data_IF_272631585673
#
_entry.id   IF_272631585673
#
_cell.length_a   1.000
_cell.length_b   1.000
_cell.length_c   1.000
_cell.angle_alpha   90.00
_cell.angle_beta   90.00
_cell.angle_gamma   90.00
#
_symmetry.space_group_name_H-M   'P 1'
#
loop_
_entity.id
_entity.type
_entity.pdbx_description
1 polymer ?
#
# COMPACT_ATOMS: atom_id res chain seq x y z
N UNK A 1 -17.85 8.68 15.19
CA UNK A 1 -16.92 7.78 15.58
C UNK A 1 -17.87 6.64 14.36
N UNK A 2 -19.02 6.04 14.13
CA UNK A 2 -19.46 5.71 13.49
C UNK A 2 -19.02 5.29 11.65
N UNK A 3 -18.67 6.16 10.90
CA UNK A 3 -17.92 6.85 9.84
C UNK A 3 -16.66 6.08 9.63
N UNK A 4 -15.44 6.14 10.66
CA UNK A 4 -14.21 6.12 10.93
C UNK A 4 -14.50 4.05 10.71
N UNK A 5 -15.06 3.92 11.07
CA UNK A 5 -15.40 2.45 11.16
C UNK A 5 -16.11 1.33 10.10
N UNK A 6 -16.60 2.42 9.19
CA UNK A 6 -17.24 1.61 8.19
C UNK A 6 -16.14 2.10 6.92
N UNK A 7 -15.43 3.29 6.82
CA UNK A 7 -14.08 3.09 5.55
C UNK A 7 -12.96 1.96 6.35
N UNK A 8 -12.85 2.13 7.21
CA UNK A 8 -11.92 0.56 7.43
C UNK A 8 -12.35 -0.42 7.55
N UNK A 9 -13.60 -0.96 8.27
CA UNK A 9 -14.51 -2.19 7.61
C UNK A 9 -14.43 -2.27 6.05
N UNK A 10 -14.15 -1.25 4.98
CA UNK A 10 -14.29 -1.25 3.89
C UNK A 10 -13.11 -1.53 3.50
N UNK A 11 -12.40 -1.13 3.84
CA UNK A 11 -10.57 -1.43 3.75
C UNK A 11 -9.93 -3.03 4.32
N UNK A 12 -10.73 -3.14 5.24
CA UNK A 12 -10.09 -4.50 5.74
C UNK A 12 -10.63 -5.55 4.70
N UNK A 13 -11.65 -5.41 4.21
CA UNK A 13 -12.51 -6.22 3.29
C UNK A 13 -12.02 -5.76 2.01
N UNK A 14 -11.72 -5.42 1.37
CA UNK A 14 -10.94 -5.52 0.33
C UNK A 14 -9.58 -6.02 0.18
N UNK A 15 -8.89 -5.58 1.42
CA UNK A 15 -7.62 -6.43 1.82
C UNK A 15 -7.74 -7.59 1.88
N UNK A 16 -8.31 -8.19 2.75
CA UNK A 16 -8.83 -9.55 2.86
C UNK A 16 -8.93 -10.43 1.10
N UNK A 17 -9.73 -9.56 0.66
CA UNK A 17 -10.13 -10.17 -0.92
C UNK A 17 -8.70 -10.14 -1.62
N UNK A 18 -7.95 -9.46 -1.35
CA UNK A 18 -6.76 -9.40 -2.04
C UNK A 18 -5.65 -10.27 -1.39
N UNK A 19 -5.65 -10.41 -0.83
CA UNK A 19 -4.79 -11.67 0.22
C UNK A 19 -5.62 -13.14 -0.15
N UNK A 20 -6.27 -13.08 -0.78
CA UNK A 20 -6.78 -14.53 -1.44
C UNK A 20 -6.10 -14.99 -2.61
N UNK A 21 -5.75 -13.59 -3.31
CA UNK A 21 -5.19 -13.80 -5.03
C UNK A 21 -4.00 -14.28 -4.53
N UNK A 22 -3.54 -15.94 -5.55
CA UNK A 22 -2.62 -16.25 -5.48
C UNK A 22 -1.39 -15.66 -6.57
N UNK A 23 -0.13 -15.24 -5.64
CA UNK A 23 0.77 -14.56 -6.19
C UNK A 23 2.26 -15.37 -6.19
N UNK A 24 3.33 -15.68 -7.23
CA UNK A 24 3.64 -16.45 -7.51
C UNK A 24 5.48 -16.05 -7.86
N UNK A 25 6.32 -16.57 -7.89
CA UNK A 25 7.50 -16.03 -8.32
C UNK A 25 7.51 -17.31 -9.42
N UNK A 26 7.33 -16.86 -10.62
CA UNK A 26 7.20 -17.74 -12.20
C UNK A 26 8.70 -17.48 -13.53
N UNK A 27 9.01 -18.29 -14.19
CA UNK A 27 9.57 -17.88 -15.32
C UNK A 27 8.26 -18.22 -16.07
N UNK A 28 8.59 -17.22 -17.28
CA UNK A 28 7.76 -17.53 -18.96
C UNK A 28 8.48 -17.78 -19.52
N UNK A 29 8.27 -18.54 -20.93
CA UNK A 29 9.24 -17.78 -21.89
C UNK A 29 8.79 -16.62 -22.95
N UNK A 30 9.62 -16.66 -23.69
CA UNK A 30 9.29 -15.48 -25.15
C UNK A 30 8.63 -15.11 -25.26
N UNK A 31 7.00 -15.83 -25.11
CA UNK A 31 5.52 -15.26 -25.91
C UNK A 31 4.88 -14.62 -24.31
N UNK A 32 5.63 -14.93 -22.98
CA UNK A 32 4.75 -14.61 -21.68
C UNK A 32 4.06 -15.53 -21.11
N UNK A 33 4.20 -16.89 -22.09
CA UNK A 33 3.27 -18.40 -20.94
C UNK A 33 4.19 -18.57 -19.83
N UNK A 34 3.48 -19.38 -19.36
CA UNK A 34 4.07 -20.09 -17.77
C UNK A 34 5.02 -21.20 -18.17
N UNK A 35 6.00 -21.03 -18.13
CA UNK A 35 6.89 -22.38 -18.09
C UNK A 35 7.23 -23.07 -16.60
N UNK A 36 7.46 -22.32 -15.71
CA UNK A 36 7.54 -22.75 -13.89
C UNK A 36 7.48 -22.17 -12.62
N UNK A 37 7.26 -22.54 -11.70
CA UNK A 37 7.35 -21.65 -10.39
C UNK A 37 8.57 -22.17 -10.30
N UNK A 38 9.36 -20.59 -9.60
CA UNK A 38 10.72 -20.91 -9.40
C UNK A 38 10.42 -20.93 -8.11
N UNK A 39 11.04 -21.63 -7.21
CA UNK A 39 11.42 -21.86 -5.83
C UNK A 39 12.92 -21.17 -5.02
N UNK A 40 12.31 -19.93 -4.72
CA UNK A 40 13.11 -19.07 -4.45
C UNK A 40 12.50 -18.38 -2.96
N UNK A 41 13.24 -18.10 -2.07
CA UNK A 41 12.88 -16.78 -1.26
C UNK A 41 11.38 -16.02 -1.17
N UNK A 42 11.61 -15.46 -2.42
CA UNK A 42 10.76 -14.60 -3.05
C UNK A 42 9.13 -15.19 -3.00
N UNK A 43 9.47 -16.67 -3.64
CA UNK A 43 8.48 -17.08 -4.03
C UNK A 43 7.50 -17.76 -2.45
N UNK A 44 8.39 -17.86 -1.39
CA UNK A 44 8.17 -18.37 0.17
C UNK A 44 7.54 -17.40 0.42
N UNK A 45 8.30 -15.82 0.62
CA UNK A 45 7.53 -15.01 0.86
C UNK A 45 6.08 -14.58 0.38
N UNK A 46 6.02 -14.98 -0.93
CA UNK A 46 4.62 -14.92 -1.39
C UNK A 46 3.59 -15.41 -1.36
N UNK A 47 3.91 -16.82 -0.57
CA UNK A 47 2.88 -18.09 -0.91
C UNK A 47 3.19 -18.43 0.80
N UNK A 48 3.94 -18.19 1.65
CA UNK A 48 3.69 -18.79 2.81
C UNK A 48 3.84 -18.04 3.77
N UNK A 49 5.36 -17.72 4.23
CA UNK A 49 5.78 -16.55 5.72
C UNK A 49 6.62 -15.40 4.76
N UNK A 50 6.42 -13.98 4.76
CA UNK A 50 7.16 -13.01 4.43
C UNK A 50 8.15 -12.62 5.62
N UNK A 51 7.96 -12.66 6.75
CA UNK A 51 8.80 -12.68 7.93
C UNK A 51 8.29 -13.24 8.76
N UNK A 52 9.07 -13.51 10.17
CA UNK A 52 8.91 -14.31 11.01
C UNK A 52 7.55 -13.26 12.11
N UNK A 53 7.16 -12.50 11.55
CA UNK A 53 5.71 -11.94 11.90
C UNK A 53 4.75 -12.10 11.28
N UNK A 54 4.92 -12.17 10.23
CA UNK A 54 3.68 -12.59 8.70
C UNK A 54 3.50 -13.63 8.15
N UNK A 55 2.85 -13.96 8.06
CA UNK A 55 2.30 -15.03 6.64
C UNK A 55 1.99 -14.19 5.74
N UNK A 56 1.81 -15.02 4.77
CA UNK A 56 1.62 -14.07 2.97
C UNK A 56 0.65 -13.41 3.05
N UNK A 57 -0.71 -14.18 3.79
CA UNK A 57 -2.19 -13.60 3.91
C UNK A 57 -2.27 -12.06 4.70
N UNK A 58 -1.03 -12.42 6.03
CA UNK A 58 -0.71 -10.96 6.56
C UNK A 58 0.01 -9.70 6.15
N UNK A 59 0.86 -10.36 5.56
CA UNK A 59 1.66 -9.04 4.78
C UNK A 59 0.83 -8.63 3.47
N UNK A 60 -0.14 -9.48 2.67
CA UNK A 60 -0.63 -8.72 1.71
C UNK A 60 -1.87 -7.75 2.12
N UNK A 61 -2.22 -7.70 3.61
CA UNK A 61 -3.11 -7.28 3.89
C UNK A 61 -2.45 -6.10 4.57
N UNK A 62 -1.58 -6.02 5.57
CA UNK A 62 -0.43 -4.94 5.22
C UNK A 62 -0.28 -4.03 4.22
N UNK A 63 0.12 -4.80 2.68
CA UNK A 63 0.82 -4.05 1.90
C UNK A 63 -0.79 -3.01 1.10
N UNK A 64 -2.04 -3.54 1.53
CA UNK A 64 -3.07 -3.19 0.85
C UNK A 64 -3.87 -2.03 1.69
N UNK A 65 -3.30 -2.43 2.92
CA UNK A 65 -4.04 -1.44 3.95
C UNK A 65 -3.53 0.06 3.89
N UNK A 66 -2.05 -0.58 4.06
CA UNK A 66 -1.00 0.85 4.30
C UNK A 66 -0.82 1.23 2.46
N UNK A 67 -1.38 1.02 1.51
CA UNK A 67 -1.29 1.59 0.39
C UNK A 67 -2.65 2.90 0.49
N UNK A 68 -3.76 2.44 1.12
CA UNK A 68 -4.67 3.07 1.29
C UNK A 68 -4.31 4.33 2.34
N UNK A 69 -3.97 3.86 2.99
CA UNK A 69 -3.53 4.89 4.38
C UNK A 69 -2.37 5.93 4.11
N UNK A 70 -1.39 5.37 3.22
CA UNK A 70 0.03 6.20 2.37
C UNK A 70 -0.29 6.60 1.23
N UNK A 71 -1.24 5.88 0.06
CA UNK A 71 -0.97 6.52 -0.96
C UNK A 71 0.22 5.83 -2.21
N UNK A 72 1.30 5.20 -1.47
CA UNK A 72 2.87 4.85 -1.88
C UNK A 72 3.16 4.33 -0.65
N UNK A 73 3.77 3.07 -0.98
CA UNK A 73 4.84 2.04 0.06
C UNK A 73 5.54 1.52 -0.76
N UNK A 74 6.42 1.33 0.32
CA UNK A 74 7.97 0.38 -0.53
C UNK A 74 8.01 -0.89 0.50
N UNK A 75 7.99 -2.40 -0.17
CA UNK A 75 8.52 -3.64 0.07
C UNK A 75 9.78 -3.30 -0.18
N UNK A 76 10.70 -3.76 1.20
CA UNK A 76 11.92 -4.11 1.41
C UNK A 76 12.10 -5.37 1.87
N UNK A 77 13.02 -5.90 0.98
CA UNK A 77 13.62 -6.94 1.46
C UNK A 77 14.69 -6.81 2.89
N UNK A 78 14.32 -7.40 3.67
CA UNK A 78 15.10 -7.30 4.98
C UNK A 78 16.06 -8.88 4.87
N UNK A 79 16.25 -9.77 5.02
CA UNK A 79 16.83 -10.94 4.88
C UNK A 79 17.12 -11.37 3.79
N UNK A 80 18.62 -11.47 2.94
CA UNK A 80 18.67 -11.72 1.58
C UNK A 80 19.99 -12.71 1.82
N UNK A 81 19.86 -13.65 1.31
CA UNK A 81 21.17 -15.07 0.71
C UNK A 81 22.33 -14.13 1.18
N UNK A 82 22.52 -12.81 0.05
CA UNK A 82 23.81 -12.20 -0.23
C UNK A 82 23.72 -10.13 0.37
N UNK A 83 24.36 -9.51 0.65
CA UNK A 83 24.55 -8.23 0.91
C UNK A 83 23.70 -7.30 -0.54
N UNK A 84 22.67 -7.07 -0.38
CA UNK A 84 21.82 -6.87 -1.61
C UNK A 84 23.06 -5.31 -1.79
N UNK A 85 23.62 -4.69 -1.02
CA UNK A 85 24.41 -3.31 -1.47
C UNK A 85 25.98 -3.95 -2.12
N UNK A 86 26.43 -5.11 -2.32
CA UNK A 86 27.49 -5.59 -3.24
C UNK A 86 27.28 -6.54 -3.84
N UNK A 87 26.07 -7.00 -4.70
CA UNK A 87 25.56 -7.77 -5.28
C UNK A 87 24.39 -7.43 -6.28
N UNK A 88 24.17 -7.59 -7.53
CA UNK A 88 23.90 -7.15 -8.54
C UNK A 88 22.44 -8.36 -9.05
N UNK A 89 22.52 -9.46 -7.94
CA UNK A 89 21.20 -10.52 -8.09
C UNK A 89 21.72 -11.21 -6.65
N UNK A 90 20.23 -11.57 -5.72
CA UNK A 90 20.60 -12.15 -4.42
C UNK A 90 18.77 -12.56 -4.46
N UNK A 91 18.67 -13.45 -3.01
CA UNK A 91 17.43 -14.39 -3.28
C UNK A 91 16.81 -13.26 -1.91
N UNK A 92 15.83 -13.20 -1.82
CA UNK A 92 15.15 -12.66 -0.43
C UNK A 92 14.96 -13.59 0.34
N UNK A 93 15.00 -14.11 1.32
CA UNK A 93 14.29 -14.53 2.43
C UNK A 93 13.16 -14.14 3.57
N UNK A 94 13.52 -12.65 3.48
CA UNK A 94 12.14 -12.11 4.32
C UNK A 94 12.03 -10.65 3.68
N UNK A 95 10.60 -10.29 3.60
CA UNK A 95 10.58 -8.52 3.01
C UNK A 95 9.25 -7.83 4.51
N UNK A 96 9.54 -6.91 4.28
CA UNK A 96 8.02 -6.13 5.11
C UNK A 96 7.93 -4.85 4.52
N UNK A 97 6.68 -4.21 4.53
CA UNK A 97 6.21 -3.23 4.00
C UNK A 97 6.82 -2.11 5.04
N UNK A 98 7.18 -1.13 3.96
CA UNK A 98 8.10 0.54 4.62
C UNK A 98 7.13 1.58 4.24
N UNK A 99 6.93 2.28 4.87
CA UNK A 99 6.29 4.07 4.89
C UNK A 99 7.32 4.53 3.92
N UNK A 100 7.36 5.39 3.17
CA UNK A 100 8.06 6.18 2.65
C UNK A 100 7.86 7.63 2.96
N UNK A 101 8.88 8.00 3.81
CA UNK A 101 9.28 9.07 4.20
C UNK A 101 9.88 10.32 3.78
N UNK A 102 10.83 10.21 2.91
CA UNK A 102 11.28 11.01 1.92
C UNK A 102 11.68 10.70 0.80
N UNK A 103 11.74 11.35 -0.23
CA UNK A 103 12.08 11.36 -1.37
C UNK A 103 13.32 11.95 -2.05
N UNK A 104 14.34 10.78 -2.84
CA UNK A 104 15.74 11.19 -3.06
C UNK A 104 15.71 11.00 -4.99
N UNK A 105 16.52 11.59 -5.71
CA UNK A 105 16.72 11.40 -6.89
C UNK A 105 16.75 10.12 -6.92
N UNK A 106 17.91 9.14 -6.65
CA UNK A 106 18.15 7.84 -6.85
C UNK A 106 18.03 6.64 -5.47
N UNK A 107 17.31 7.46 -4.24
CA UNK A 107 17.44 6.33 -2.99
C UNK A 107 15.82 7.00 -2.68
N UNK A 108 14.58 6.27 -1.94
CA UNK A 108 13.85 6.41 -0.69
C UNK A 108 14.76 6.63 1.11
N UNK A 109 13.76 7.35 1.22
CA UNK A 109 14.10 7.19 2.68
C UNK A 109 12.58 6.37 3.39
N UNK A 110 12.91 5.37 4.12
CA UNK A 110 11.88 4.32 4.57
C UNK A 110 11.62 3.87 6.15
N UNK A 111 10.74 4.17 6.38
CA UNK A 111 10.43 4.16 7.93
C UNK A 111 9.85 2.34 7.86
N UNK A 112 10.48 1.30 8.42
CA UNK A 112 10.21 0.19 8.62
C UNK A 112 10.80 -0.54 10.18
N UNK A 113 9.61 -1.79 9.91
CA UNK A 113 10.09 -2.18 11.08
C UNK A 113 11.60 -3.14 11.77
N UNK A 114 11.84 -2.83 12.46
CA UNK A 114 13.35 -3.63 12.63
C UNK A 114 13.21 -4.44 13.68
N UNK A 115 12.86 -5.78 13.37
CA UNK A 115 12.80 -7.16 14.22
C UNK A 115 13.82 -7.34 15.24
N UNK A 116 15.06 -7.06 14.95
CA UNK A 116 15.90 -7.67 15.64
C UNK A 116 15.95 -6.56 16.93
N UNK A 117 15.53 -5.29 16.63
CA UNK A 117 15.48 -4.21 17.62
C UNK A 117 14.54 -3.90 17.93
N UNK A 118 13.39 -4.56 17.92
CA UNK A 118 11.76 -4.33 18.10
C UNK A 118 11.35 -3.28 18.04
N UNK A 119 11.85 -2.43 17.00
CA UNK A 119 11.24 -1.09 16.88
C UNK A 119 11.16 -0.45 15.30
N UNK A 120 10.42 0.44 15.26
CA UNK A 120 10.41 1.30 13.98
C UNK A 120 11.86 2.08 13.36
N UNK A 121 11.98 1.83 12.38
CA UNK A 121 13.89 2.71 12.26
C UNK A 121 13.31 3.33 10.60
N UNK A 122 14.26 5.14 10.54
CA UNK A 122 14.51 4.87 9.35
C UNK A 122 15.45 4.20 8.79
N UNK A 123 15.27 4.07 7.20
CA UNK A 123 16.80 3.53 6.68
C UNK A 123 16.54 4.26 4.88
N UNK A 124 17.75 4.18 4.75
CA UNK A 124 17.37 4.54 3.26
C UNK A 124 18.15 4.03 2.22
N UNK A 125 17.42 3.68 1.51
CA UNK A 125 17.60 2.16 0.21
C UNK A 125 17.42 2.83 -1.02
N UNK A 126 18.15 2.18 -2.05
CA UNK A 126 18.32 2.64 -3.50
C UNK A 126 16.90 2.13 -3.89
N UNK A 127 16.41 2.96 -5.09
CA UNK A 127 15.09 2.72 -5.27
C UNK A 127 14.82 1.17 -6.19
N UNK A 128 16.42 0.73 -6.25
CA UNK A 128 16.23 -0.34 -7.58
C UNK A 128 16.98 -1.67 -6.46
N UNK A 129 16.25 -1.13 -5.28
CA UNK A 129 16.65 -2.59 -4.27
C UNK A 129 15.08 -2.83 -3.21
N UNK A 130 14.75 -2.01 -3.86
CA UNK A 130 13.20 -2.43 -3.08
C UNK A 130 11.79 -1.81 -4.21
N UNK A 131 10.41 -2.79 -3.68
CA UNK A 131 9.87 -2.43 -4.25
C UNK A 131 8.96 -1.36 -4.51
N UNK A 132 8.59 -0.09 -5.04
CA UNK A 132 7.68 0.98 -4.62
C UNK A 132 6.42 0.45 -5.45
N UNK A 133 5.36 0.88 -4.80
CA UNK A 133 3.81 0.43 -5.27
C UNK A 133 2.83 1.87 -5.12
N UNK A 134 2.20 2.28 -5.56
CA UNK A 134 1.47 2.86 -5.72
C UNK A 134 -0.02 2.83 -6.06
N UNK A 135 -0.62 3.54 -4.87
CA UNK A 135 -2.30 3.45 -5.52
C UNK A 135 -2.74 4.53 -6.65
N UNK A 136 -3.57 3.55 -7.24
CA UNK A 136 -3.71 4.48 -8.81
C UNK A 136 -4.46 5.15 -8.82
N UNK A 137 -5.36 5.20 -7.31
CA UNK A 137 -6.16 6.19 -7.05
C UNK A 137 -5.78 7.75 -6.82
N UNK A 138 -3.71 7.45 -6.51
CA UNK A 138 -3.36 8.96 -6.53
C UNK A 138 -2.47 9.04 -7.76
N UNK A 139 -2.44 10.38 -8.44
CA UNK A 139 -2.07 10.80 -9.29
C UNK A 139 -0.38 11.34 -9.25
N UNK A 140 0.14 11.17 -8.26
CA UNK A 140 1.16 11.73 -7.51
C UNK A 140 1.91 11.13 -6.60
N UNK A 141 2.99 11.13 -7.17
CA UNK A 141 3.67 9.79 -6.34
C UNK A 141 4.25 10.50 -4.95
N UNK A 142 4.22 11.75 -5.16
CA UNK A 142 5.56 12.40 -3.59
C UNK A 142 3.89 13.06 -2.61
N UNK A 143 2.50 12.76 -2.61
CA UNK A 143 1.57 13.27 -2.11
C UNK A 143 1.37 12.62 -1.11
N UNK A 144 1.61 13.05 0.07
CA UNK A 144 1.53 12.20 1.59
C UNK A 144 -0.59 12.84 1.78
N UNK A 145 -0.88 11.85 1.23
CA UNK A 145 -2.21 12.14 1.67
C UNK A 145 -3.22 10.73 1.17
N UNK A 146 -3.73 9.99 1.92
CA UNK A 146 -4.37 8.75 2.42
C UNK A 146 -5.65 9.13 1.79
N UNK A 147 -6.16 7.75 0.68
CA UNK A 147 -7.54 7.64 0.63
C UNK A 147 -8.30 7.86 1.40
N UNK A 148 -7.81 7.08 3.14
CA UNK A 148 -8.55 7.06 4.24
C UNK A 148 -9.17 8.41 4.65
N UNK A 149 -7.85 9.16 4.70
CA UNK A 149 -7.49 10.96 5.25
C UNK A 149 -8.80 11.53 4.31
N UNK A 150 -8.48 11.61 3.00
CA UNK A 150 -9.31 12.47 1.98
C UNK A 150 -10.84 12.01 2.15
N UNK A 151 -11.24 11.06 2.54
CA UNK A 151 -12.64 9.95 2.84
C UNK A 151 -13.17 10.80 3.93
N UNK A 152 -12.56 10.75 5.34
CA UNK A 152 -12.75 11.17 6.04
C UNK A 152 -13.09 12.63 6.55
N UNK A 153 -12.04 13.46 5.94
CA UNK A 153 -11.81 15.19 5.44
C UNK A 153 -13.46 14.82 4.74
N UNK A 154 -14.21 14.38 3.69
CA UNK A 154 -15.39 14.90 2.97
C UNK A 154 -16.58 13.93 3.96
N UNK A 155 -16.21 13.21 4.93
CA UNK A 155 -17.55 12.96 5.56
C UNK A 155 -17.54 13.83 6.93
N UNK A 156 -16.40 14.29 7.32
CA UNK A 156 -16.55 15.54 8.19
C UNK A 156 -17.35 16.88 7.77
N UNK A 157 -16.96 17.12 6.53
CA UNK A 157 -17.92 18.26 5.66
C UNK A 157 -19.13 17.99 5.65
N UNK A 158 -19.87 16.44 5.16
CA UNK A 158 -20.88 16.13 4.78
C UNK A 158 -21.82 16.33 6.73
N UNK A 159 -21.22 16.08 7.34
CA UNK A 159 -22.14 15.82 9.09
C UNK A 159 -21.93 17.12 9.01
N UNK A 160 -20.78 18.47 9.15
CA UNK A 160 -21.10 19.89 9.82
C UNK A 160 -22.06 20.33 8.67
N UNK A 161 -22.63 19.62 7.33
CA UNK A 161 -23.76 19.92 6.51
C UNK A 161 -24.78 20.09 6.99
N UNK A 162 -25.06 18.55 7.40
CA UNK A 162 -26.17 17.85 7.73
C UNK A 162 -26.77 18.66 9.47
N UNK A 163 -25.18 18.92 10.32
CA UNK A 163 -25.85 19.24 11.55
C UNK A 163 -26.56 21.24 11.31
N UNK A 164 -26.14 21.60 10.26
CA UNK A 164 -26.63 22.82 9.84
C UNK A 164 -28.07 22.83 9.19
N UNK A 165 -28.20 21.84 8.23
CA UNK A 165 -29.26 21.54 7.49
C UNK A 165 -30.38 21.35 8.85
N UNK A 166 -30.09 20.48 10.06
CA UNK A 166 -30.91 19.97 10.80
C UNK A 166 -31.38 21.31 12.08
N UNK A 167 -30.09 21.95 11.74
CA UNK A 167 -30.94 23.51 12.75
C UNK A 167 -31.73 24.50 11.88
N UNK A 168 -31.96 24.24 10.26
CA UNK A 168 -33.05 25.17 9.24
C UNK A 168 -32.60 26.31 9.19
N UNK A 169 -30.88 26.30 8.80
CA UNK A 169 -30.32 27.52 8.19
C UNK A 169 -29.67 27.26 7.25
N UNK A 170 -30.10 26.52 6.13
CA UNK A 170 -29.09 26.45 4.84
C UNK A 170 -29.64 25.45 3.88
N UNK A 171 -29.81 26.26 3.16
CA UNK A 171 -30.09 26.15 1.19
C UNK A 171 -28.81 25.74 0.95
N UNK A 172 -28.03 24.43 0.95
CA UNK A 172 -26.76 24.38 0.52
C UNK A 172 -27.20 23.98 -1.35
N UNK A 173 -26.21 24.95 -1.87
CA UNK A 173 -26.35 24.45 -3.41
C UNK A 173 -24.93 23.85 -3.58
N UNK A 174 -24.66 22.52 -3.89
CA UNK A 174 -23.16 21.50 -4.04
C UNK A 174 -23.28 22.12 -6.08
N UNK A 175 -22.59 23.09 -6.00
CA UNK A 175 -21.93 22.72 -7.48
C UNK A 175 -20.97 21.99 -7.79
N UNK A 176 -21.33 20.73 -8.47
CA UNK A 176 -20.35 19.79 -8.53
C UNK A 176 -19.38 20.40 -9.94
N UNK A 177 -18.02 20.34 -9.93
CA UNK A 177 -17.03 20.44 -10.85
C UNK A 177 -17.14 19.87 -12.32
N UNK A 178 -18.28 19.17 -12.86
CA UNK A 178 -18.28 18.80 -14.23
C UNK A 178 -19.78 18.43 -14.21
N UNK A 179 -19.77 18.51 -15.51
CA UNK A 179 -21.31 18.98 -16.26
C UNK A 179 -21.71 17.35 -16.45
N UNK A 180 -22.62 17.41 -16.29
CA UNK A 180 -23.61 16.04 -16.67
C UNK A 180 -24.37 16.48 -18.03
N UNK A 181 -23.71 15.69 -18.88
CA UNK A 181 -24.27 15.99 -20.44
C UNK A 181 -25.97 14.35 -20.33
N UNK A 182 -26.83 14.94 -20.08
CA UNK A 182 -27.85 14.37 -20.25
C UNK A 182 -28.29 13.86 -21.47
N UNK A 183 -27.87 12.69 -22.23
CA UNK A 183 -28.37 12.48 -23.64
C UNK A 183 -30.17 12.53 -23.70
N UNK A 184 -30.50 13.01 -24.88
CA UNK A 184 -31.66 13.48 -25.33
C UNK A 184 -32.22 12.17 -25.44
#
# INVERSE_FOLDING_TARGET
GNERSIVTSVYNRIAIDCSRVAIRHVRLDSNGRYLETIDSGLNNCLTIEANKDQSYVMFIRDVVQSLFDEGCIAIVPIDTVVDISKATSYDIETMRVGKITQWYPDNVKINVYNDRKGIHEEITMPKNKVAIIENPLYSIMNERNSTLQRLIRKLNLLDAIDEQSGAGKLDLIIQLPYVVYTEA
#
